data_IF_584455455221
#
_entry.id   IF_584455455221
#
_cell.length_a   1.000
_cell.length_b   1.000
_cell.length_c   1.000
_cell.angle_alpha   90.00
_cell.angle_beta   90.00
_cell.angle_gamma   90.00
#
_symmetry.space_group_name_H-M   'P 1'
#
loop_
_entity.id
_entity.type
_entity.pdbx_description
1 polymer ?
#
# COMPACT_ATOMS: atom_id res chain seq x y z
N UNK A 1 46.46 -30.80 -34.13
CA UNK A 1 45.21 -31.28 -34.07
C UNK A 1 44.21 -31.30 -32.44
N UNK A 2 43.57 -30.38 -31.88
CA UNK A 2 42.68 -30.40 -30.45
C UNK A 2 42.55 -29.29 -30.05
N UNK A 3 41.39 -28.16 -30.54
CA UNK A 3 40.74 -28.56 -30.53
C UNK A 3 39.66 -28.52 -28.91
N UNK A 4 38.75 -26.83 -28.80
CA UNK A 4 37.57 -27.28 -28.25
C UNK A 4 38.00 -26.30 -26.90
N UNK A 5 38.33 -25.55 -26.40
CA UNK A 5 38.26 -24.55 -25.22
C UNK A 5 37.00 -23.67 -25.11
N UNK A 6 36.05 -24.77 -24.40
CA UNK A 6 34.58 -23.90 -24.27
C UNK A 6 34.57 -22.31 -23.92
N UNK A 7 33.40 -21.74 -24.71
CA UNK A 7 33.05 -20.36 -24.78
C UNK A 7 33.01 -19.82 -23.20
N UNK A 8 33.78 -19.77 -22.09
CA UNK A 8 32.69 -19.42 -20.88
C UNK A 8 32.44 -17.59 -21.38
N UNK A 9 31.71 -17.97 -21.62
CA UNK A 9 30.57 -16.31 -21.21
C UNK A 9 30.36 -16.35 -19.55
N UNK A 10 31.67 -16.08 -18.81
CA UNK A 10 31.88 -15.48 -17.74
C UNK A 10 30.87 -14.26 -18.14
N UNK A 11 29.72 -14.34 -17.34
CA UNK A 11 29.14 -12.55 -17.10
C UNK A 11 29.91 -12.37 -16.03
N UNK A 12 30.02 -11.57 -16.76
CA UNK A 12 31.48 -10.28 -15.68
C UNK A 12 30.18 -8.74 -15.91
N UNK A 13 29.20 -9.32 -15.00
CA UNK A 13 28.81 -8.26 -14.87
C UNK A 13 29.80 -7.04 -14.10
N UNK A 14 29.76 -5.81 -15.17
CA UNK A 14 30.54 -4.58 -14.17
C UNK A 14 30.29 -4.55 -12.90
N UNK A 15 31.71 -4.04 -12.65
CA UNK A 15 31.25 -3.99 -10.41
C UNK A 15 30.52 -3.02 -10.70
N UNK A 16 30.41 -1.50 -11.33
CA UNK A 16 28.88 -0.72 -11.15
C UNK A 16 27.89 -1.04 -11.78
N UNK A 17 27.77 -1.95 -12.09
CA UNK A 17 26.26 -2.36 -12.30
C UNK A 17 25.84 -2.99 -11.05
N UNK A 18 26.67 -3.87 -10.39
CA UNK A 18 26.47 -4.58 -9.44
C UNK A 18 26.27 -3.59 -8.16
N UNK A 19 27.20 -2.42 -7.72
CA UNK A 19 27.10 -1.48 -6.82
C UNK A 19 25.39 -0.78 -7.16
N UNK A 20 25.05 -0.42 -8.52
CA UNK A 20 24.52 0.34 -8.44
C UNK A 20 22.50 -0.49 -8.30
N UNK A 21 22.77 -1.52 -8.65
CA UNK A 21 21.96 -2.59 -8.56
C UNK A 21 21.33 -2.67 -6.68
N UNK A 22 22.58 -2.48 -5.64
CA UNK A 22 22.77 -2.56 -4.48
C UNK A 22 21.95 -1.04 -4.01
N UNK A 23 22.45 -0.19 -4.46
CA UNK A 23 21.72 1.10 -4.33
C UNK A 23 20.43 1.01 -4.21
N UNK A 24 20.31 1.00 -5.36
CA UNK A 24 18.33 0.67 -6.05
C UNK A 24 17.59 -0.26 -5.12
N UNK A 25 18.08 -1.00 -4.66
CA UNK A 25 17.14 -2.06 -3.90
C UNK A 25 17.62 -1.47 -2.65
N UNK A 26 18.39 -1.05 -2.05
CA UNK A 26 18.38 -0.37 -0.59
C UNK A 26 17.59 1.13 -0.20
N UNK A 27 17.36 1.64 -1.58
CA UNK A 27 16.00 3.21 -1.93
C UNK A 27 14.49 2.54 -2.16
N UNK A 28 14.24 1.33 -1.97
CA UNK A 28 13.19 0.26 -1.92
C UNK A 28 13.02 0.05 -0.30
N UNK A 29 13.02 0.92 0.57
CA UNK A 29 12.76 1.03 1.77
C UNK A 29 11.69 0.06 2.26
N UNK A 30 12.20 -1.14 2.84
CA UNK A 30 10.83 -2.08 3.63
C UNK A 30 9.33 -2.89 2.38
N UNK A 31 9.68 -4.40 2.47
CA UNK A 31 8.59 -4.66 1.82
C UNK A 31 7.31 -4.55 2.67
N UNK A 32 7.18 -3.87 3.95
CA UNK A 32 6.09 -3.67 4.45
C UNK A 32 5.68 -1.86 4.05
N UNK A 33 6.36 -0.99 4.06
CA UNK A 33 6.30 -0.10 3.07
C UNK A 33 5.72 0.02 1.51
N UNK A 34 6.45 -0.98 0.92
CA UNK A 34 5.66 -0.99 -0.88
C UNK A 34 4.83 -1.98 -0.64
N UNK A 35 4.49 -2.76 0.15
CA UNK A 35 3.09 -3.16 0.50
C UNK A 35 1.42 -2.22 0.98
N UNK A 36 2.42 -1.23 1.76
CA UNK A 36 1.29 -0.08 2.13
C UNK A 36 1.25 0.75 1.09
N UNK A 37 1.95 1.32 0.37
CA UNK A 37 1.73 2.02 -1.24
C UNK A 37 1.06 1.33 -2.15
N UNK A 38 0.68 0.00 -1.99
CA UNK A 38 0.57 -1.13 -3.37
C UNK A 38 -1.08 -1.28 -2.49
N UNK A 39 -1.61 -1.33 -1.93
CA UNK A 39 -2.74 -1.33 -0.57
C UNK A 39 -4.05 -0.60 -0.49
N UNK A 40 -5.19 -1.43 -0.32
CA UNK A 40 -6.33 -0.76 -0.20
C UNK A 40 -6.30 -0.60 1.38
N UNK A 41 -6.30 0.95 1.72
CA UNK A 41 -6.54 0.93 3.41
C UNK A 41 -8.28 1.62 3.53
N UNK A 42 -8.55 1.00 4.63
CA UNK A 42 -9.80 1.38 4.74
C UNK A 42 -9.36 2.22 6.62
N UNK A 43 -9.69 3.75 6.91
CA UNK A 43 -10.00 4.41 7.68
C UNK A 43 -11.04 4.01 8.76
N UNK A 44 -11.45 3.37 9.64
CA UNK A 44 -12.86 3.35 10.63
C UNK A 44 -12.71 3.87 12.04
N UNK A 45 -14.01 3.36 12.44
CA UNK A 45 -14.76 4.08 13.97
C UNK A 45 -15.60 2.46 14.57
N UNK A 46 -15.12 1.76 15.26
CA UNK A 46 -15.61 0.81 16.22
C UNK A 46 -17.16 1.67 16.09
N UNK A 47 -18.35 0.81 16.05
CA UNK A 47 -19.65 0.49 15.99
C UNK A 47 -20.20 1.46 14.58
N UNK A 48 -19.40 1.58 13.89
CA UNK A 48 -20.02 2.67 12.63
C UNK A 48 -20.45 1.86 11.67
N UNK A 49 -21.54 1.85 11.10
CA UNK A 49 -22.30 1.23 10.01
C UNK A 49 -21.98 1.41 8.59
N UNK A 50 -21.71 2.36 8.60
CA UNK A 50 -21.17 2.08 7.18
C UNK A 50 -19.87 2.03 6.87
N UNK A 51 -18.72 1.98 7.77
CA UNK A 51 -17.27 1.44 7.90
C UNK A 51 -17.48 -0.27 7.55
N UNK A 52 -18.73 -0.55 8.16
CA UNK A 52 -19.28 -2.17 7.93
C UNK A 52 -19.85 -2.03 6.37
N UNK A 53 -20.45 -1.74 6.15
CA UNK A 53 -21.17 -1.75 4.86
C UNK A 53 -19.67 -0.94 3.86
N UNK A 54 -18.78 -0.46 4.14
CA UNK A 54 -17.33 -0.56 3.34
C UNK A 54 -16.61 -1.83 3.11
N UNK A 55 -16.56 -2.79 4.37
CA UNK A 55 -15.71 -3.71 4.55
C UNK A 55 -16.73 -4.70 3.92
N UNK A 56 -17.97 -4.99 3.83
CA UNK A 56 -18.59 -6.10 3.42
C UNK A 56 -18.68 -5.55 1.85
N UNK A 57 -18.44 -4.69 1.30
CA UNK A 57 -18.30 -4.22 -0.16
C UNK A 57 -16.84 -4.79 -0.35
N UNK A 58 -15.62 -4.71 0.52
CA UNK A 58 -14.54 -4.90 -0.39
C UNK A 58 -14.59 -6.93 -0.35
N UNK A 59 -14.94 -7.31 0.72
CA UNK A 59 -14.97 -8.68 0.69
C UNK A 59 -15.90 -9.54 -0.40
N UNK A 60 -17.24 -8.88 -0.36
CA UNK A 60 -18.43 -9.36 -1.33
C UNK A 60 -17.18 -8.96 -2.83
N UNK A 61 -16.17 -8.12 -2.96
CA UNK A 61 -15.30 -8.14 -4.31
C UNK A 61 -14.14 -9.07 -4.70
N UNK A 62 -14.04 -9.90 -2.98
CA UNK A 62 -12.90 -10.72 -2.89
C UNK A 62 -11.42 -9.45 -2.94
N UNK A 63 -11.79 -7.93 -2.34
CA UNK A 63 -10.37 -7.37 -2.30
C UNK A 63 -9.81 -7.26 -1.11
N UNK A 64 -8.95 -7.56 -1.06
CA UNK A 64 -7.83 -7.21 0.62
C UNK A 64 -7.36 -6.01 0.83
N UNK A 65 -8.14 -5.53 2.12
CA UNK A 65 -7.88 -4.67 2.46
C UNK A 65 -7.37 -4.26 3.63
N UNK A 66 -6.86 -3.11 4.42
CA UNK A 66 -6.04 -3.14 5.69
C UNK A 66 -7.10 -2.24 6.52
N UNK A 67 -7.55 -2.36 7.52
CA UNK A 67 -8.78 -1.96 8.25
C UNK A 67 -8.01 -0.81 9.36
N UNK A 68 -8.07 0.28 9.73
CA UNK A 68 -7.09 1.16 10.47
C UNK A 68 -8.21 1.82 11.62
N UNK A 69 -8.55 1.56 12.38
CA UNK A 69 -9.23 2.51 13.48
C UNK A 69 -8.51 3.40 13.63
N UNK A 70 -9.06 4.90 13.31
CA UNK A 70 -8.59 6.08 13.46
C UNK A 70 -9.60 6.39 14.52
N UNK A 71 -10.48 6.19 15.28
CA UNK A 71 -10.79 6.79 16.57
C UNK A 71 -10.36 6.12 17.76
N UNK A 72 -9.68 5.29 17.99
CA UNK A 72 -8.78 4.78 19.12
C UNK A 72 -7.10 4.49 18.96
N UNK A 73 -6.73 4.43 18.10
CA UNK A 73 -5.24 4.72 17.52
C UNK A 73 -5.32 6.04 16.64
N UNK A 74 -4.64 7.56 17.36
CA UNK A 74 -4.25 8.12 17.04
C UNK A 74 -3.41 8.22 15.79
N UNK A 75 -2.62 7.66 15.84
CA UNK A 75 -1.51 7.63 14.51
C UNK A 75 -1.74 7.31 13.20
N UNK A 76 -2.72 6.50 13.20
CA UNK A 76 -4.00 5.88 12.33
C UNK A 76 -4.80 7.09 11.87
N UNK A 77 -5.31 8.04 12.68
CA UNK A 77 -6.03 9.28 12.99
C UNK A 77 -5.23 10.57 12.14
N UNK A 78 -4.17 10.71 12.24
CA UNK A 78 -3.11 11.46 12.05
C UNK A 78 -3.06 11.20 10.33
N UNK A 79 -2.56 10.15 10.52
CA UNK A 79 -2.24 9.09 9.15
C UNK A 79 -3.70 9.51 7.59
N UNK A 80 -4.75 9.04 8.36
CA UNK A 80 -5.93 8.97 7.43
C UNK A 80 -6.01 10.71 7.58
N UNK A 81 -5.98 11.76 8.41
CA UNK A 81 -5.92 13.05 7.97
C UNK A 81 -4.99 13.94 6.90
N UNK A 82 -3.83 12.79 6.72
CA UNK A 82 -2.40 13.24 5.82
C UNK A 82 -3.25 13.10 4.02
N UNK A 83 -4.29 12.31 4.39
CA UNK A 83 -5.19 11.97 3.34
C UNK A 83 -5.82 12.51 2.71
N UNK A 84 -6.62 12.76 3.49
CA UNK A 84 -8.03 13.23 3.43
C UNK A 84 -8.13 14.87 3.68
N UNK A 85 -6.94 15.25 3.78
CA UNK A 85 -6.73 16.94 3.71
C UNK A 85 -7.55 17.43 5.13
N UNK A 86 -7.39 16.38 6.07
CA UNK A 86 -8.06 16.62 7.28
C UNK A 86 -9.52 16.51 7.82
N UNK A 87 -10.38 16.12 6.93
CA UNK A 87 -12.15 15.51 6.39
C UNK A 87 -11.72 14.24 8.25
N UNK A 88 -12.64 14.65 8.61
CA UNK A 88 -12.87 13.63 9.67
C UNK A 88 -14.02 12.71 9.85
N UNK A 89 -14.78 12.44 8.38
CA UNK A 89 -15.59 11.58 7.81
C UNK A 89 -14.68 9.85 7.64
N UNK A 90 -15.72 9.41 8.52
CA UNK A 90 -15.77 7.67 8.65
C UNK A 90 -16.19 6.76 7.21
N UNK A 91 -16.47 5.84 6.50
CA UNK A 91 -15.25 5.05 6.53
C UNK A 91 -14.00 5.73 5.64
N UNK A 92 -13.09 6.35 5.44
CA UNK A 92 -11.88 7.04 4.23
C UNK A 92 -10.87 5.96 3.84
N UNK A 93 -11.17 6.21 3.01
CA UNK A 93 -10.67 5.07 1.69
C UNK A 93 -9.27 5.62 0.83
N UNK A 94 -8.33 4.71 0.98
CA UNK A 94 -7.15 4.90 0.26
C UNK A 94 -6.47 4.30 -0.37
N UNK A 95 -6.72 4.02 -1.52
CA UNK A 95 -6.02 2.89 -2.43
C UNK A 95 -4.60 3.49 -2.91
N UNK A 96 -3.36 2.67 -3.03
CA UNK A 96 -1.94 2.72 -3.35
C UNK A 96 -1.34 4.11 -3.14
N UNK A 97 -1.70 4.28 -1.35
CA UNK A 97 -1.44 6.03 -0.88
C UNK A 97 -2.10 7.15 -2.09
N UNK A 98 -3.30 6.82 -2.23
CA UNK A 98 -4.13 8.26 -2.64
C UNK A 98 -5.18 7.98 -2.38
N UNK A 99 -5.59 9.20 -1.44
CA UNK A 99 -7.09 9.13 -1.14
C UNK A 99 -8.18 9.53 -2.69
N UNK A 100 -9.15 8.47 -2.14
CA UNK A 100 -10.06 8.10 -3.19
C UNK A 100 -11.58 8.69 -2.90
N UNK A 101 -11.96 8.16 -1.16
CA UNK A 101 -13.05 9.16 -1.06
C UNK A 101 -13.45 8.62 0.67
N UNK A 102 -14.30 9.38 1.00
CA UNK A 102 -14.35 9.48 2.92
C UNK A 102 -16.80 9.47 2.96
N UNK A 103 -17.09 8.73 3.61
CA UNK A 103 -18.32 8.09 3.62
C UNK A 103 -18.25 6.74 3.07
N UNK A 104 -19.81 6.20 3.02
CA UNK A 104 -20.42 5.07 2.30
C UNK A 104 -21.98 5.89 2.57
N UNK A 105 -22.13 4.81 1.18
CA UNK A 105 -23.80 5.41 0.82
C UNK A 105 -24.03 6.18 -0.42
N UNK A 106 -25.03 6.39 -0.65
CA UNK A 106 -25.46 7.51 -2.05
C UNK A 106 -26.64 8.21 -1.00
N UNK A 107 -26.01 9.73 -1.39
CA UNK A 107 -24.70 10.71 -1.11
C UNK A 107 -24.08 10.40 -0.59
N UNK A 108 -22.69 10.09 -0.52
CA UNK A 108 -21.61 9.82 0.44
C UNK A 108 -21.85 10.77 1.41
N UNK A 109 -21.92 10.25 2.34
CA UNK A 109 -21.20 10.86 3.71
C UNK A 109 -22.23 9.96 4.86
N UNK A 110 -21.23 9.11 5.83
CA UNK A 110 -21.78 8.67 7.31
C UNK A 110 -22.67 9.34 8.56
#
# INVERSE_FOLDING_TARGET
>A
MQSAVAAALCRRTPKYLASHLRQLAAKLSSPAEVIEKLALVIYTKPGCPYCQQARDYYNSKGISFVDRDAQTNREYRAEMFSFSGGDPTVPCIVEDGKYIQSGWGDPLRG
#
